data_IF_717190103969
#
_entry.id   IF_717190103969
#
_cell.length_a   1.000
_cell.length_b   1.000
_cell.length_c   1.000
_cell.angle_alpha   90.00
_cell.angle_beta   90.00
_cell.angle_gamma   90.00
#
_symmetry.space_group_name_H-M   'P 1'
#
loop_
_entity.id
_entity.type
_entity.pdbx_description
1 polymer ?
#
# COMPACT_ATOMS: atom_id res chain seq x y z
N UNK A 1 -1.79 11.01 -33.52
CA UNK A 1 -1.42 11.31 -32.04
C UNK A 1 -2.67 10.43 -31.49
N UNK A 2 -2.13 9.15 -30.64
CA UNK A 2 -2.59 8.25 -30.39
C UNK A 2 -3.38 8.56 -29.27
N UNK A 3 -4.22 8.21 -29.29
CA UNK A 3 -5.06 8.66 -27.41
C UNK A 3 -4.31 8.21 -26.14
N UNK A 4 -4.11 8.84 -25.37
CA UNK A 4 -4.07 8.51 -24.31
C UNK A 4 -5.21 8.09 -24.12
N UNK A 5 -5.23 6.67 -23.58
CA UNK A 5 -6.80 6.15 -23.26
C UNK A 5 -7.11 4.99 -23.42
N UNK A 6 -6.55 4.12 -24.08
CA UNK A 6 -6.61 2.52 -24.09
C UNK A 6 -5.37 1.80 -23.11
N UNK A 7 -5.00 2.13 -22.30
CA UNK A 7 -4.70 1.43 -20.97
C UNK A 7 -5.63 0.93 -20.34
N UNK A 8 -5.45 -0.60 -19.57
CA UNK A 8 -6.55 -0.60 -18.71
C UNK A 8 -7.04 0.21 -17.67
N UNK A 9 -8.33 0.97 -17.42
CA UNK A 9 -8.46 1.83 -16.04
C UNK A 9 -7.87 0.72 -14.98
N UNK A 10 -6.92 1.30 -14.24
CA UNK A 10 -6.76 0.91 -12.91
C UNK A 10 -7.77 0.63 -12.16
N UNK A 11 -8.47 -0.96 -11.62
CA UNK A 11 -9.54 -0.85 -11.30
C UNK A 11 -9.08 -1.39 -9.49
N UNK A 12 -9.88 -0.33 -9.03
CA UNK A 12 -9.23 -0.59 -7.09
C UNK A 12 -9.27 -2.31 -6.87
N UNK A 13 -9.71 -2.56 -7.21
CA UNK A 13 -9.15 -4.14 -6.87
C UNK A 13 -8.47 -4.82 -7.80
N UNK A 14 -7.56 -4.60 -8.99
CA UNK A 14 -6.48 -5.00 -9.54
C UNK A 14 -5.08 -4.43 -8.38
N UNK A 15 -5.15 -3.19 -8.45
CA UNK A 15 -4.42 -2.72 -7.17
C UNK A 15 -4.03 -2.93 -5.69
N UNK A 16 -5.45 -3.73 -5.70
CA UNK A 16 -5.79 -4.71 -3.95
C UNK A 16 -5.26 -5.91 -4.04
N UNK A 17 -5.35 -6.73 -5.59
CA UNK A 17 -4.22 -7.96 -5.35
C UNK A 17 -2.95 -7.99 -5.44
N UNK A 18 -2.93 -6.74 -6.40
CA UNK A 18 -1.48 -6.61 -6.26
C UNK A 18 -0.36 -6.07 -5.06
N UNK A 19 -1.02 -5.76 -4.27
CA UNK A 19 -0.88 -5.03 -2.70
C UNK A 19 -0.70 -6.50 -2.04
N UNK A 20 -1.89 -6.93 -2.42
CA UNK A 20 -1.98 -8.72 -1.32
C UNK A 20 -1.21 -9.52 -1.43
N UNK A 21 -0.56 -9.36 -3.01
CA UNK A 21 0.46 -10.46 -3.83
C UNK A 21 2.04 -10.12 -2.89
N UNK A 22 2.39 -8.79 -3.14
CA UNK A 22 3.80 -7.95 -3.29
C UNK A 22 3.55 -7.61 -1.89
N UNK A 23 2.78 -7.14 -0.75
CA UNK A 23 3.14 -6.44 0.37
C UNK A 23 4.09 -8.04 1.44
N UNK A 24 3.71 -8.99 1.34
CA UNK A 24 4.08 -10.08 2.28
C UNK A 24 5.38 -10.22 2.32
N UNK A 25 6.04 -10.23 0.43
CA UNK A 25 7.24 -10.59 0.48
C UNK A 25 8.14 -9.12 0.36
N UNK A 26 7.29 -8.01 0.72
CA UNK A 26 8.23 -6.87 0.91
C UNK A 26 9.17 -6.84 2.30
N UNK A 27 7.80 -7.23 3.42
CA UNK A 27 7.84 -7.96 4.67
C UNK A 27 8.86 -8.54 5.00
N UNK A 28 8.90 -9.59 4.09
CA UNK A 28 9.24 -10.85 4.21
C UNK A 28 11.33 -10.77 3.79
N UNK A 29 11.61 -9.89 2.83
CA UNK A 29 13.00 -8.94 2.50
C UNK A 29 13.35 -8.05 3.32
N UNK A 30 12.44 -7.56 4.20
CA UNK A 30 12.83 -6.74 4.92
C UNK A 30 13.40 -6.72 6.60
N UNK A 31 12.84 -7.87 6.69
CA UNK A 31 12.66 -8.48 8.31
C UNK A 31 12.92 -9.69 8.34
N UNK A 32 13.13 -10.62 7.59
CA UNK A 32 14.11 -12.04 7.70
C UNK A 32 15.73 -11.51 8.11
N UNK A 33 15.87 -11.53 9.21
CA UNK A 33 17.31 -11.49 10.03
C UNK A 33 16.73 -10.49 11.11
N UNK A 34 15.69 -9.66 11.52
CA UNK A 34 15.22 -9.00 12.29
C UNK A 34 14.93 -9.51 13.88
N UNK A 35 15.66 -9.61 14.60
CA UNK A 35 15.00 -10.61 15.79
C UNK A 35 14.37 -9.79 16.97
N UNK A 36 13.97 -8.63 16.09
CA UNK A 36 13.40 -7.54 17.56
C UNK A 36 12.84 -6.53 16.82
N UNK A 37 11.21 -5.95 16.87
CA UNK A 37 10.82 -4.81 16.31
C UNK A 37 11.66 -3.49 16.89
N UNK A 38 12.64 -2.99 15.99
CA UNK A 38 12.66 -1.35 16.25
C UNK A 38 12.24 -0.35 15.78
N UNK A 39 12.40 0.85 16.54
CA UNK A 39 11.71 2.19 15.77
C UNK A 39 12.46 2.33 14.75
N UNK A 40 13.37 2.58 14.31
CA UNK A 40 14.80 2.57 13.43
C UNK A 40 14.18 1.39 12.22
N UNK A 41 13.78 0.33 12.40
CA UNK A 41 12.93 -0.64 11.51
C UNK A 41 11.89 -0.10 11.08
N UNK A 42 11.22 0.63 11.71
CA UNK A 42 10.08 0.79 11.16
C UNK A 42 9.95 1.68 10.43
N UNK A 43 10.73 2.54 10.51
CA UNK A 43 10.69 4.10 9.40
C UNK A 43 11.60 3.39 7.94
N UNK A 44 12.25 2.28 8.35
CA UNK A 44 12.84 1.94 6.80
C UNK A 44 11.66 1.46 6.14
N UNK A 45 11.05 -0.13 6.90
CA UNK A 45 10.33 -0.25 6.83
C UNK A 45 9.11 0.12 6.03
N UNK A 46 8.34 1.23 6.61
CA UNK A 46 7.72 2.12 6.00
C UNK A 46 8.02 2.84 4.80
N UNK A 47 8.92 3.63 4.26
CA UNK A 47 9.78 3.61 3.72
C UNK A 47 9.55 2.89 2.51
N UNK A 48 10.21 1.52 2.40
CA UNK A 48 10.36 0.65 1.67
C UNK A 48 8.64 0.00 1.08
N UNK A 49 8.06 0.13 2.99
CA UNK A 49 6.76 -0.51 1.59
C UNK A 49 5.34 0.57 1.12
N UNK A 50 5.88 1.78 0.85
CA UNK A 50 4.72 2.97 0.85
C UNK A 50 5.55 2.88 -0.76
N UNK A 51 7.00 2.83 -1.01
CA UNK A 51 7.59 2.90 -2.33
C UNK A 51 7.13 1.81 -3.13
N UNK A 52 7.40 0.47 -2.67
CA UNK A 52 6.83 -0.49 -3.41
C UNK A 52 4.82 -0.07 -3.75
N UNK A 53 4.34 0.19 -2.94
CA UNK A 53 3.21 0.38 -3.05
C UNK A 53 2.57 1.56 -4.11
N UNK A 54 3.58 2.34 -4.13
CA UNK A 54 3.59 3.62 -5.23
C UNK A 54 4.23 2.67 -6.53
N UNK A 55 5.14 2.39 -6.63
CA UNK A 55 5.57 1.53 -7.81
C UNK A 55 4.40 0.80 -8.75
N UNK A 56 3.77 -0.39 -7.77
CA UNK A 56 3.05 -0.74 -7.82
C UNK A 56 1.62 -0.60 -8.61
N UNK A 57 1.32 0.71 -8.39
CA UNK A 57 0.27 1.59 -8.22
C UNK A 57 0.47 2.43 -9.89
N UNK A 58 1.35 2.88 -9.74
CA UNK A 58 2.29 3.45 -11.62
C UNK A 58 2.42 2.42 -12.17
N UNK A 59 3.09 1.19 -12.30
CA UNK A 59 3.55 0.29 -13.14
C UNK A 59 1.83 -0.08 -13.71
N UNK A 60 0.54 0.10 -12.83
CA UNK A 60 -0.69 -0.47 -12.94
C UNK A 60 -1.78 0.40 -13.78
N UNK A 61 -1.36 1.70 -13.23
CA UNK A 61 -2.21 3.42 -13.74
C UNK A 61 -1.88 4.36 -14.71
N UNK A 62 -2.03 4.11 -15.93
CA UNK A 62 -1.56 5.38 -16.56
C UNK A 62 -3.00 6.26 -16.83
N UNK A 63 -2.95 7.42 -15.94
CA UNK A 63 -3.83 8.65 -15.88
C UNK A 63 -4.49 8.56 -14.27
N UNK A 64 -4.23 8.12 -13.25
CA UNK A 64 -4.20 8.89 -11.48
C UNK A 64 -3.31 8.80 -11.04
N UNK A 65 -3.11 10.14 -10.21
CA UNK A 65 -2.22 10.29 -8.94
C UNK A 65 -2.58 9.57 -8.08
N UNK A 66 -1.78 9.40 -7.18
CA UNK A 66 -1.32 7.90 -6.40
C UNK A 66 -1.03 8.61 -4.80
N UNK A 67 -2.01 8.85 -3.89
CA UNK A 67 -1.17 8.95 -2.65
C UNK A 67 -1.11 7.51 -1.66
N UNK A 68 -0.26 7.43 -1.40
CA UNK A 68 -0.36 6.28 -0.47
C UNK A 68 0.52 6.60 0.87
N UNK A 69 -0.41 6.17 2.17
CA UNK A 69 0.06 6.10 3.25
C UNK A 69 0.18 4.54 3.98
N UNK A 70 1.24 4.22 5.06
CA UNK A 70 1.88 3.38 4.87
C UNK A 70 1.69 3.07 6.74
N UNK A 71 0.88 2.58 7.55
CA UNK A 71 1.60 2.64 9.00
C UNK A 71 2.15 1.24 9.52
N UNK A 72 2.80 0.90 9.85
CA UNK A 72 3.82 -0.50 10.36
C UNK A 72 3.66 -0.57 12.23
N UNK A 73 3.52 -1.59 12.40
CA UNK A 73 3.33 -1.73 13.83
C UNK A 73 3.91 -3.23 14.39
N UNK A 74 4.28 -3.28 15.42
CA UNK A 74 4.76 -4.25 16.56
C UNK A 74 3.50 -4.92 16.44
N UNK A 75 3.06 -6.66 16.62
CA UNK A 75 2.15 -7.07 17.08
C UNK A 75 2.21 -8.15 18.36
N UNK A 76 3.65 -7.46 18.79
CA UNK A 76 3.85 -8.91 20.15
C UNK A 76 3.10 -8.72 21.50
N UNK A 77 1.84 -7.51 21.67
CA UNK A 77 1.49 -7.31 23.04
C UNK A 77 0.09 -6.84 23.24
N UNK A 78 -0.45 -7.36 22.10
CA UNK A 78 -2.06 -7.46 21.65
C UNK A 78 -2.54 -6.20 21.94
N UNK A 79 -2.20 -5.28 21.55
CA UNK A 79 -3.34 -3.94 20.94
C UNK A 79 -3.71 -3.78 19.42
N UNK A 80 -4.69 -3.62 19.67
CA UNK A 80 -5.30 -3.66 18.24
C UNK A 80 -5.40 -1.97 17.61
N UNK A 81 -5.14 -2.44 16.56
CA UNK A 81 -4.75 -1.00 15.36
C UNK A 81 -6.02 -0.98 15.06
N UNK A 82 -6.87 0.07 14.90
CA UNK A 82 -8.15 0.26 13.71
C UNK A 82 -7.94 1.49 12.58
N UNK A 83 -7.00 1.62 11.67
CA UNK A 83 -7.49 2.43 10.53
C UNK A 83 -8.55 2.62 9.17
N UNK A 84 -9.08 3.51 9.77
CA UNK A 84 -10.48 3.76 8.73
C UNK A 84 -9.22 5.23 7.36
N UNK A 85 -9.67 5.00 6.39
CA UNK A 85 -9.43 6.48 5.72
C UNK A 85 -11.09 7.04 5.01
N UNK A 86 -11.09 8.42 5.11
CA UNK A 86 -11.99 8.63 3.82
C UNK A 86 -11.67 9.66 2.71
N UNK A 87 -12.14 9.27 1.73
CA UNK A 87 -11.54 10.75 0.60
C UNK A 87 -12.83 11.42 0.05
N UNK A 88 -13.25 12.59 0.10
CA UNK A 88 -13.45 13.50 -1.23
C UNK A 88 -13.06 13.57 -2.62
N UNK A 89 -13.54 12.73 -3.44
CA UNK A 89 -12.95 12.55 -4.59
C UNK A 89 -14.81 11.95 -6.16
N UNK A 90 -14.18 12.42 -6.90
CA UNK A 90 -14.82 11.89 -8.26
C UNK A 90 -15.41 10.15 -7.94
N UNK A 91 -16.93 10.41 -7.97
CA UNK A 91 -17.46 8.77 -7.51
C UNK A 91 -17.14 7.62 -9.01
N UNK A 92 -16.45 8.10 -10.74
CA UNK A 92 -16.43 7.73 -11.88
C UNK A 92 -15.37 7.14 -11.80
N UNK A 93 -13.98 8.00 -11.56
CA UNK A 93 -13.06 7.85 -11.10
C UNK A 93 -11.79 7.53 -10.20
N UNK A 94 -12.42 8.54 -8.76
CA UNK A 94 -11.72 8.06 -7.54
C UNK A 94 -11.60 7.39 -6.61
N UNK A 95 -10.87 6.52 -6.17
CA UNK A 95 -10.75 5.72 -5.36
C UNK A 95 -10.37 5.25 -4.14
N UNK A 96 -10.49 4.55 -2.70
CA UNK A 96 -9.16 4.14 -1.82
C UNK A 96 -9.42 2.84 -1.67
N UNK A 97 -8.55 2.37 -1.26
CA UNK A 97 -8.35 1.00 -0.57
C UNK A 97 -7.25 1.23 0.49
N UNK A 98 -7.97 0.35 1.69
CA UNK A 98 -6.39 -0.28 2.49
C UNK A 98 -6.68 -2.08 2.53
N UNK A 99 -5.22 -2.30 2.72
CA UNK A 99 -4.55 -3.07 2.29
C UNK A 99 -3.99 -3.67 3.46
N UNK A 100 -4.06 -4.60 4.27
CA UNK A 100 -3.52 -5.34 5.73
C UNK A 100 -2.64 -6.47 5.32
N UNK A 101 -1.59 -6.56 5.81
CA UNK A 101 -0.48 -7.48 6.12
C UNK A 101 0.54 -7.55 7.06
N UNK A 102 0.72 -9.14 7.49
CA UNK A 102 1.18 -9.34 8.55
C UNK A 102 2.30 -10.57 8.26
N UNK A 103 3.41 -10.23 9.24
CA UNK A 103 4.74 -10.86 8.78
C UNK A 103 6.02 -11.26 9.86
N UNK A 104 5.97 -12.34 10.93
CA UNK A 104 6.90 -12.47 12.12
C UNK A 104 6.69 -11.61 13.26
N UNK A 105 5.55 -11.54 13.48
CA UNK A 105 5.30 -10.09 14.75
C UNK A 105 5.21 -8.75 14.22
N UNK A 106 5.06 -8.28 12.85
CA UNK A 106 4.66 -6.82 12.39
C UNK A 106 3.27 -7.33 11.63
N UNK A 107 2.63 -6.08 11.65
CA UNK A 107 1.49 -5.77 10.86
C UNK A 107 2.01 -4.19 10.28
N UNK A 108 1.33 -4.13 8.89
CA UNK A 108 1.29 -3.19 8.25
C UNK A 108 0.18 -2.97 7.88
N UNK A 109 -0.12 -1.47 7.39
CA UNK A 109 -1.20 -0.86 6.95
C UNK A 109 -1.06 -0.34 5.96
N UNK A 110 -1.75 -0.40 4.56
CA UNK A 110 -1.44 0.36 3.25
C UNK A 110 -2.75 1.24 2.61
N UNK A 111 -2.57 1.81 2.98
CA UNK A 111 -4.09 2.91 1.96
C UNK A 111 -3.39 3.67 0.99
N UNK A 112 -3.97 3.39 0.31
CA UNK A 112 -3.80 3.78 -1.37
C UNK A 112 -5.19 4.67 -2.13
N UNK A 113 -5.13 5.72 -2.43
CA UNK A 113 -5.66 6.71 -2.59
C UNK A 113 -5.54 6.97 -4.32
N UNK A 114 -6.33 6.42 -5.30
CA UNK A 114 -6.03 7.21 -6.83
C UNK A 114 -7.25 8.08 -7.28
N UNK A 115 -6.79 9.22 -7.61
CA UNK A 115 -6.93 10.73 -7.89
C UNK A 115 -7.11 10.55 -9.49
N UNK A 116 -8.12 10.40 -10.30
CA UNK A 116 -8.08 11.18 -11.55
C UNK A 116 -7.63 12.20 -11.55
N UNK A 117 -6.72 12.21 -12.84
CA UNK A 117 -6.19 13.36 -13.47
C UNK A 117 -6.99 14.10 -14.78
#
# INVERSE_FOLDING_TARGET
MAKAGDGPVLTTPQLRAALESKLPGVLERQFSGATEFSLSEAGKLTGAISEAAVALAEGLSSGHKVLVSCTVFGTSEGGAVSSSSAMFGDADGDSALAVTCTFGGIGCVVNAFLCQL
#
